data_IF_253332604526
#
_entry.id   IF_253332604526
#
_cell.length_a   1.000
_cell.length_b   1.000
_cell.length_c   1.000
_cell.angle_alpha   90.00
_cell.angle_beta   90.00
_cell.angle_gamma   90.00
#
_symmetry.space_group_name_H-M   'P 1'
#
loop_
_entity.id
_entity.type
_entity.pdbx_description
1 polymer ?
#
# COMPACT_ATOMS: atom_id res chain seq x y z
N UNK A 1 -45.65 37.81 -63.60
CA UNK A 1 -45.31 38.35 -64.52
C UNK A 1 -43.90 38.91 -64.66
N UNK A 2 -42.87 39.02 -65.18
CA UNK A 2 -41.82 39.38 -65.53
C UNK A 2 -40.89 39.58 -64.26
N UNK A 3 -39.62 38.90 -63.89
CA UNK A 3 -38.18 38.76 -64.96
C UNK A 3 -37.41 39.86 -64.53
N UNK A 4 -36.34 39.52 -64.44
CA UNK A 4 -34.66 39.90 -64.92
C UNK A 4 -33.89 39.19 -64.25
N UNK A 5 -33.07 38.40 -64.90
CA UNK A 5 -31.71 37.98 -64.84
C UNK A 5 -30.41 38.97 -64.14
N UNK A 6 -29.12 38.08 -63.77
CA UNK A 6 -27.90 38.60 -63.86
C UNK A 6 -27.25 39.48 -63.26
N UNK A 7 -26.15 39.64 -62.75
CA UNK A 7 -24.81 38.39 -62.39
C UNK A 7 -23.69 39.55 -62.25
N UNK A 8 -22.84 39.11 -60.98
CA UNK A 8 -21.48 39.49 -61.00
C UNK A 8 -21.05 40.98 -60.74
N UNK A 9 -20.21 41.07 -59.25
CA UNK A 9 -19.15 41.18 -58.73
C UNK A 9 -18.45 41.06 -58.16
N UNK A 10 -17.60 39.58 -58.09
CA UNK A 10 -16.37 39.76 -56.70
C UNK A 10 -15.85 41.39 -56.67
N UNK A 11 -15.63 41.55 -55.24
CA UNK A 11 -15.02 42.51 -54.40
C UNK A 11 -14.07 41.74 -53.59
N UNK A 12 -12.87 41.86 -53.40
CA UNK A 12 -12.13 41.49 -51.85
C UNK A 12 -12.08 42.80 -51.40
N UNK A 13 -11.93 42.62 -49.88
CA UNK A 13 -11.05 43.43 -49.07
C UNK A 13 -11.05 42.66 -47.68
N UNK A 14 -9.65 42.30 -47.52
CA UNK A 14 -9.07 41.59 -46.80
C UNK A 14 -9.22 42.36 -45.16
N UNK A 15 -9.22 41.80 -44.03
CA UNK A 15 -8.79 42.40 -42.68
C UNK A 15 -8.43 43.65 -41.73
N UNK A 16 -8.37 43.61 -40.86
CA UNK A 16 -7.78 43.78 -39.86
C UNK A 16 -8.71 43.43 -38.37
N UNK A 17 -7.76 42.72 -37.11
CA UNK A 17 -8.70 42.27 -36.31
C UNK A 17 -8.65 43.74 -35.09
N UNK A 18 -9.60 43.37 -34.33
CA UNK A 18 -9.95 43.84 -33.09
C UNK A 18 -8.84 43.02 -32.02
N UNK A 19 -7.93 43.67 -31.36
CA UNK A 19 -7.29 43.11 -30.02
C UNK A 19 -8.15 42.75 -29.24
N UNK A 20 -8.57 41.72 -28.37
CA UNK A 20 -9.09 41.59 -27.11
C UNK A 20 -8.10 40.63 -26.63
N UNK A 21 -7.35 41.43 -25.49
CA UNK A 21 -6.84 40.84 -24.74
C UNK A 21 -7.70 39.53 -23.32
N UNK A 22 -7.49 38.82 -24.09
CA UNK A 22 -8.11 37.81 -23.00
C UNK A 22 -6.19 37.01 -21.86
N UNK A 23 -6.84 37.01 -20.96
CA UNK A 23 -6.18 36.45 -19.99
C UNK A 23 -6.26 35.34 -19.71
N UNK A 24 -5.70 33.89 -20.84
CA UNK A 24 -5.34 32.72 -20.65
C UNK A 24 -4.69 32.71 -18.72
N UNK A 25 -5.71 32.35 -18.25
CA UNK A 25 -5.30 32.21 -16.44
C UNK A 25 -4.68 30.23 -16.93
N UNK A 26 -3.62 30.42 -17.63
CA UNK A 26 -3.11 28.54 -17.61
C UNK A 26 -3.05 28.47 -15.95
N UNK A 27 -4.13 27.37 -15.36
CA UNK A 27 -4.34 26.79 -14.60
C UNK A 27 -3.08 25.29 -14.49
N UNK A 28 -2.04 25.40 -14.40
CA UNK A 28 -1.31 24.39 -14.59
C UNK A 28 -1.89 23.36 -13.12
N UNK A 29 -2.61 22.38 -13.57
CA UNK A 29 -2.99 21.09 -12.71
C UNK A 29 -1.69 20.35 -12.68
N UNK A 30 -0.61 20.87 -10.88
CA UNK A 30 0.12 20.16 -10.37
C UNK A 30 -0.24 18.58 -10.11
N UNK A 31 0.07 18.08 -11.44
CA UNK A 31 -0.53 16.42 -10.58
C UNK A 31 0.58 16.21 -9.75
N UNK A 32 0.59 16.39 -8.20
CA UNK A 32 1.60 15.91 -7.45
C UNK A 32 1.78 14.50 -7.55
N UNK A 33 2.72 14.37 -7.83
CA UNK A 33 3.14 12.51 -7.65
C UNK A 33 2.67 12.27 -6.14
N UNK A 34 2.21 10.95 -5.89
CA UNK A 34 2.38 10.72 -4.43
C UNK A 34 2.94 10.72 -3.89
N UNK A 35 3.37 10.81 -2.86
CA UNK A 35 4.55 10.92 -1.58
C UNK A 35 5.06 9.74 -2.10
N UNK A 36 6.35 9.46 -2.47
CA UNK A 36 7.19 8.36 -2.06
C UNK A 36 6.92 7.86 -0.65
N UNK A 37 6.75 6.30 -0.55
CA UNK A 37 6.73 5.64 0.76
C UNK A 37 8.20 6.11 1.20
N UNK A 38 8.51 7.26 2.49
CA UNK A 38 9.71 7.22 3.43
C UNK A 38 9.38 5.95 4.00
N UNK A 39 10.33 5.40 4.14
CA UNK A 39 11.13 3.89 5.15
C UNK A 39 12.23 5.15 5.78
N UNK A 40 11.88 4.84 7.47
CA UNK A 40 13.46 5.08 7.84
C UNK A 40 13.80 3.45 7.74
N UNK A 41 14.50 2.96 6.92
CA UNK A 41 14.88 1.33 7.08
C UNK A 41 16.07 2.06 7.82
N UNK A 42 15.76 0.93 9.33
CA UNK A 42 16.79 0.61 10.13
C UNK A 42 18.73 0.48 9.72
N UNK A 43 18.28 -0.57 8.37
CA UNK A 43 19.33 -1.54 7.85
C UNK A 43 19.04 -3.09 8.69
N UNK A 44 17.59 -3.29 8.90
CA UNK A 44 18.12 -4.35 10.08
C UNK A 44 17.75 -5.84 9.10
N UNK A 45 18.19 -6.82 9.44
CA UNK A 45 17.75 -7.83 8.79
C UNK A 45 16.14 -8.49 8.71
N UNK A 46 15.04 -8.43 10.18
CA UNK A 46 14.04 -8.42 10.40
C UNK A 46 13.59 -7.51 10.91
N UNK A 47 11.93 -7.22 10.65
CA UNK A 47 11.21 -6.78 11.61
C UNK A 47 11.41 -6.74 12.75
N UNK A 48 11.17 -5.51 13.65
CA UNK A 48 11.89 -5.41 15.25
C UNK A 48 10.84 -4.43 16.07
N UNK A 49 10.81 -4.75 16.97
CA UNK A 49 10.17 -4.47 17.92
C UNK A 49 10.80 -4.15 19.51
N UNK A 50 10.48 -2.86 20.74
CA UNK A 50 10.72 -3.07 21.81
C UNK A 50 9.21 -2.19 22.67
N UNK A 51 9.56 -2.94 23.62
CA UNK A 51 8.10 -2.32 24.19
C UNK A 51 7.12 -2.53 24.62
N UNK A 52 6.15 -1.85 24.32
CA UNK A 52 4.76 -1.58 23.66
C UNK A 52 4.96 -2.30 22.39
N UNK A 53 3.90 -3.02 21.51
CA UNK A 53 3.66 -3.44 20.74
C UNK A 53 2.71 -2.67 19.55
N UNK A 54 2.35 -1.57 19.78
CA UNK A 54 1.18 -0.50 18.77
C UNK A 54 2.26 -0.30 17.86
N UNK A 55 3.48 0.11 18.13
CA UNK A 55 4.29 1.16 17.73
C UNK A 55 5.76 0.52 16.77
N UNK A 56 5.41 -1.07 17.20
CA UNK A 56 6.45 -2.06 16.49
C UNK A 56 7.13 -2.03 14.76
N UNK A 57 6.11 -1.25 14.62
CA UNK A 57 6.19 -1.49 12.76
C UNK A 57 6.46 0.00 12.36
N UNK A 58 6.35 0.77 13.29
CA UNK A 58 6.56 2.56 12.25
C UNK A 58 7.94 2.77 12.01
N UNK A 59 9.09 2.14 12.23
CA UNK A 59 9.95 2.04 11.37
C UNK A 59 10.51 1.08 10.53
N UNK A 60 9.96 0.61 9.98
CA UNK A 60 9.78 -0.29 9.17
C UNK A 60 10.49 -0.25 7.89
N UNK A 61 11.02 -1.06 7.08
CA UNK A 61 11.70 -1.09 5.71
C UNK A 61 10.69 -0.75 4.69
N UNK A 62 11.04 -0.32 3.78
CA UNK A 62 9.91 -0.53 2.92
C UNK A 62 9.55 -1.93 1.78
N UNK A 63 8.39 -2.65 1.16
CA UNK A 63 8.18 -3.49 0.73
C UNK A 63 7.49 -3.04 -0.50
N UNK A 64 7.76 -3.18 -1.78
CA UNK A 64 7.03 -2.88 -2.93
C UNK A 64 7.07 -3.98 -3.87
N UNK A 65 6.98 -3.77 -5.01
CA UNK A 65 7.25 -4.31 -6.26
C UNK A 65 8.70 -4.45 -6.69
N UNK A 66 9.37 -3.45 -6.53
CA UNK A 66 10.99 -3.39 -6.53
C UNK A 66 12.22 -3.27 -5.35
N UNK A 67 11.12 -3.07 -4.18
CA UNK A 67 12.16 -2.83 -2.90
C UNK A 67 11.75 -4.20 -1.83
N UNK A 68 12.49 -5.60 -1.52
CA UNK A 68 12.51 -6.49 -0.51
C UNK A 68 10.91 -7.47 -1.59
N UNK A 69 10.95 -7.01 -3.09
CA UNK A 69 9.94 -7.88 -3.44
C UNK A 69 9.46 -9.39 -3.27
N UNK A 70 10.65 -9.98 -2.54
CA UNK A 70 10.87 -11.62 -2.72
C UNK A 70 11.49 -11.98 -1.72
N UNK A 71 10.41 -11.79 -0.51
CA UNK A 71 11.19 -11.75 1.00
C UNK A 71 10.12 -12.45 2.18
N UNK A 72 10.81 -13.02 3.22
CA UNK A 72 9.65 -13.11 3.96
C UNK A 72 8.68 -11.95 4.56
N UNK A 73 9.25 -10.75 4.57
CA UNK A 73 8.77 -9.51 5.14
C UNK A 73 7.32 -9.04 4.03
N UNK A 74 7.38 -9.30 2.73
CA UNK A 74 6.92 -9.62 2.05
C UNK A 74 5.24 -10.32 1.92
N UNK A 75 6.35 -11.70 2.86
CA UNK A 75 5.05 -12.17 3.19
C UNK A 75 4.17 -12.18 4.70
N UNK A 76 4.97 -11.41 5.38
CA UNK A 76 4.20 -10.92 6.59
C UNK A 76 3.59 -9.82 5.71
N UNK A 77 3.63 -9.29 5.16
CA UNK A 77 2.62 -7.94 4.66
C UNK A 77 1.57 -8.70 3.81
N UNK A 78 1.27 -9.52 3.08
CA UNK A 78 0.95 -10.51 2.65
C UNK A 78 -0.28 -10.88 3.43
N UNK A 79 0.44 -11.63 4.85
CA UNK A 79 -0.45 -12.28 5.67
C UNK A 79 -1.09 -10.88 6.24
N UNK A 80 -0.69 -9.81 6.44
CA UNK A 80 -1.59 -8.56 7.29
C UNK A 80 -2.54 -8.36 6.16
N UNK A 81 -2.16 -8.58 4.92
CA UNK A 81 -3.35 -7.99 3.51
C UNK A 81 -4.31 -8.67 4.17
N UNK A 82 -4.41 -10.09 3.99
CA UNK A 82 -5.15 -11.36 3.77
C UNK A 82 -6.25 -10.86 5.44
N UNK A 83 -5.30 -10.71 6.92
CA UNK A 83 -6.43 -10.74 7.75
C UNK A 83 -6.99 -9.51 7.92
N UNK A 84 -6.80 -8.34 6.83
CA UNK A 84 -7.67 -7.46 7.12
C UNK A 84 -8.52 -7.21 5.51
N UNK A 85 -8.63 -8.65 4.76
CA UNK A 85 -9.72 -8.95 3.86
C UNK A 85 -9.47 -8.50 2.13
N UNK A 86 -7.94 -7.94 1.91
CA UNK A 86 -7.77 -7.95 1.11
C UNK A 86 -6.75 -8.34 0.13
N UNK A 87 -6.36 -9.82 0.35
CA UNK A 87 -5.54 -10.59 -0.06
C UNK A 87 -6.04 -11.81 0.41
N UNK A 88 -7.19 -12.95 -0.89
CA UNK A 88 -6.66 -14.37 -0.42
C UNK A 88 -5.75 -15.06 0.30
N UNK A 89 -5.60 -16.11 0.92
CA UNK A 89 -4.53 -16.87 1.80
C UNK A 89 -3.82 -17.43 0.51
N UNK A 90 -4.33 -17.75 -0.53
CA UNK A 90 -3.77 -18.36 -2.01
C UNK A 90 -2.87 -17.04 -2.68
N UNK A 91 -2.71 -16.16 -2.25
CA UNK A 91 -1.77 -15.11 -2.42
C UNK A 91 -0.83 -14.79 -1.26
N UNK A 92 -0.57 -15.58 -0.65
CA UNK A 92 0.60 -15.28 0.55
C UNK A 92 1.73 -16.31 -0.09
N UNK A 93 2.90 -16.13 -0.72
CA UNK A 93 3.78 -16.31 -1.87
C UNK A 93 5.24 -15.73 -1.10
N UNK A 94 4.86 -14.77 -0.26
CA UNK A 94 6.37 -13.89 -0.57
C UNK A 94 6.88 -13.24 -1.06
N UNK A 95 6.33 -12.96 -2.41
CA UNK A 95 6.34 -11.83 -3.55
C UNK A 95 5.11 -10.77 -4.02
N UNK A 96 5.99 -10.04 -3.78
CA UNK A 96 5.19 -8.79 -3.49
C UNK A 96 5.29 -8.25 -5.66
N UNK A 97 4.15 -9.07 -5.96
CA UNK A 97 3.27 -9.03 -7.59
C UNK A 97 2.22 -8.21 -7.30
N UNK A 98 1.57 -7.77 -8.68
CA UNK A 98 0.63 -7.06 -9.02
C UNK A 98 -0.98 -7.06 -8.15
N UNK A 99 -1.02 -8.75 -7.52
CA UNK A 99 -2.04 -8.10 -6.49
C UNK A 99 -1.35 -8.03 -5.31
N UNK A 100 -0.44 -8.07 -4.77
CA UNK A 100 -0.09 -7.65 -3.85
C UNK A 100 -0.28 -5.87 -3.75
N UNK A 101 0.40 -5.21 -4.87
CA UNK A 101 0.20 -4.22 -4.54
C UNK A 101 -1.03 -3.55 -5.43
N UNK A 102 -2.02 -4.31 -5.51
CA UNK A 102 -3.36 -3.78 -5.86
C UNK A 102 -4.12 -3.95 -4.39
N UNK A 103 -3.70 -5.18 -3.71
CA UNK A 103 -4.15 -4.68 -2.17
C UNK A 103 -3.91 -4.01 -0.78
N UNK A 104 -2.29 -3.54 -1.26
CA UNK A 104 -1.57 -2.61 -0.58
C UNK A 104 -2.42 -1.29 -1.00
N UNK A 105 -2.71 -0.65 -2.11
CA UNK A 105 -3.36 0.22 -2.57
C UNK A 105 -4.75 0.58 -2.25
N UNK A 106 -5.70 -0.79 -1.90
CA UNK A 106 -6.65 -1.21 -1.21
C UNK A 106 -6.45 -0.45 0.19
N UNK A 107 -5.82 -1.11 1.08
CA UNK A 107 -5.25 -0.82 2.33
C UNK A 107 -5.43 0.48 2.86
N UNK A 108 -4.44 0.66 1.73
CA UNK A 108 -3.87 2.71 1.87
C UNK A 108 -5.18 3.19 1.65
N UNK A 109 -6.22 3.00 0.69
CA UNK A 109 -7.53 3.92 0.56
C UNK A 109 -8.13 3.77 1.70
N UNK A 110 -8.86 2.30 2.14
CA UNK A 110 -9.44 2.12 3.22
C UNK A 110 -8.42 2.72 4.55
N UNK A 111 -7.52 2.94 5.01
CA UNK A 111 -6.60 4.16 6.00
C UNK A 111 -6.47 4.74 6.17
N UNK A 112 -6.93 6.17 4.77
CA UNK A 112 -7.16 7.41 4.42
C UNK A 112 -5.14 7.58 4.38
N UNK A 113 -4.68 6.66 3.67
CA UNK A 113 -3.48 7.04 3.06
C UNK A 113 -3.26 7.19 1.55
N UNK A 114 -1.78 7.82 1.32
CA UNK A 114 -1.75 7.70 -0.07
C UNK A 114 -1.47 6.62 -0.39
N UNK A 115 -2.52 5.91 -2.02
CA UNK A 115 -2.49 4.77 -1.95
C UNK A 115 -1.10 4.81 -3.36
N UNK A 116 0.11 4.26 -3.16
CA UNK A 116 1.09 4.90 -3.79
C UNK A 116 1.32 3.35 -4.26
N UNK A 117 0.75 2.19 -3.50
CA UNK A 117 1.06 0.53 -3.52
C UNK A 117 2.49 0.02 -3.32
N UNK A 118 3.23 0.98 -1.74
CA UNK A 118 4.43 0.47 -1.00
C UNK A 118 3.73 0.55 0.60
N UNK A 119 4.25 -0.55 1.21
CA UNK A 119 4.37 -0.77 2.46
C UNK A 119 5.65 0.16 3.21
N UNK A 120 5.08 1.04 2.80
CA UNK A 120 6.39 1.76 3.70
C UNK A 120 5.77 2.37 5.15
N UNK A 121 6.59 3.51 5.80
CA UNK A 121 6.59 3.78 7.35
C UNK A 121 4.98 3.91 7.85
N UNK A 122 4.07 4.71 6.94
CA UNK A 122 2.62 5.06 7.35
C UNK A 122 1.77 3.91 7.29
N UNK A 123 2.19 3.17 6.08
CA UNK A 123 1.52 1.65 5.40
C UNK A 123 1.56 0.58 6.75
N UNK A 124 2.89 0.45 7.37
CA UNK A 124 3.26 -0.39 8.62
C UNK A 124 2.61 0.31 9.96
N UNK A 125 2.71 1.53 9.76
CA UNK A 125 2.33 2.08 11.08
C UNK A 125 1.00 2.02 10.91
N UNK A 126 0.34 2.11 10.22
CA UNK A 126 -1.56 1.70 10.44
C UNK A 126 -1.87 0.18 9.96
N UNK A 127 -0.84 -0.55 10.25
CA UNK A 127 -1.05 -2.10 10.11
C UNK A 127 -0.74 -2.57 11.70
N UNK A 128 0.75 -2.08 12.18
CA UNK A 128 0.31 -2.14 14.05
C UNK A 128 -0.94 -1.84 14.64
N UNK A 129 -1.44 -0.58 14.03
CA UNK A 129 -2.86 -0.33 15.11
C UNK A 129 -3.83 -1.87 15.45
N UNK A 130 -3.24 -2.59 14.88
CA UNK A 130 -4.23 -3.95 14.75
C UNK A 130 -2.95 -5.20 15.87
N UNK A 131 -1.73 -4.56 15.97
CA UNK A 131 -1.28 -5.79 16.90
C UNK A 131 -1.41 -5.53 18.39
N UNK A 132 -1.77 -6.84 19.26
CA UNK A 132 -2.50 -6.98 20.35
C UNK A 132 -1.45 -8.07 21.01
N UNK A 133 -0.98 -6.87 22.32
CA UNK A 133 -0.02 -8.08 23.09
C UNK A 133 -1.18 -9.21 24.02
N UNK A 134 -0.50 -10.28 23.79
CA UNK A 134 -0.93 -11.14 24.48
C UNK A 134 0.07 -11.72 25.86
N UNK A 135 0.67 -12.91 25.79
CA UNK A 135 1.53 -13.51 27.07
C UNK A 135 3.25 -13.32 26.98
N UNK A 136 3.57 -13.15 27.46
CA UNK A 136 5.03 -13.34 27.63
C UNK A 136 5.27 -14.80 28.22
N UNK A 137 5.77 -15.88 27.60
CA UNK A 137 6.42 -17.31 27.80
C UNK A 137 7.92 -17.26 27.10
N UNK A 138 8.35 -17.81 28.47
CA UNK A 138 10.05 -18.14 27.99
C UNK A 138 11.27 -16.52 27.62
N UNK A 139 10.65 -15.67 27.67
CA UNK A 139 11.22 -14.51 27.34
C UNK A 139 10.98 -14.03 25.90
N UNK A 140 9.95 -14.82 25.22
CA UNK A 140 9.09 -14.46 23.99
C UNK A 140 8.18 -13.91 24.42
N UNK A 141 7.52 -12.45 23.43
CA UNK A 141 6.38 -12.13 23.34
C UNK A 141 5.34 -12.73 22.31
N UNK A 142 4.31 -13.15 22.68
CA UNK A 142 3.19 -13.66 21.91
C UNK A 142 2.23 -12.49 21.92
N UNK A 143 2.20 -12.07 20.00
CA UNK A 143 1.49 -11.06 19.35
C UNK A 143 0.18 -11.45 18.75
N UNK A 144 -1.01 -11.07 18.71
CA UNK A 144 -1.37 -11.30 17.66
C UNK A 144 -2.28 -9.90 17.24
N UNK A 145 -2.13 -10.41 15.67
CA UNK A 145 -2.22 -9.39 14.19
C UNK A 145 -4.10 -9.57 14.74
N UNK A 146 -4.87 -8.71 15.20
CA UNK A 146 -6.41 -8.43 14.94
C UNK A 146 -6.86 -8.40 13.90
N UNK A 147 -7.43 -9.30 12.99
CA UNK A 147 -7.81 -9.55 11.80
C UNK A 147 -9.58 -8.51 11.88
N UNK A 148 -9.94 -9.10 10.40
CA UNK A 148 -11.39 -8.63 10.45
C UNK A 148 -12.51 -9.14 10.75
N UNK A 149 -13.49 -9.56 11.35
CA UNK A 149 -14.46 -10.33 11.91
C UNK A 149 -15.74 -10.22 10.97
N UNK A 150 -16.02 -10.93 10.11
CA UNK A 150 -17.85 -11.41 10.06
C UNK A 150 -17.77 -11.33 8.21
N UNK A 151 -19.00 -11.74 7.85
CA UNK A 151 -20.34 -11.83 6.67
C UNK A 151 -19.14 -11.72 5.34
N UNK A 152 -18.25 -11.26 4.84
CA UNK A 152 -17.81 -11.25 3.43
C UNK A 152 -16.00 -12.16 3.72
N UNK A 153 -15.84 -12.63 4.77
CA UNK A 153 -14.89 -13.72 4.75
C UNK A 153 -15.28 -14.94 4.75
N UNK A 154 -14.83 -16.04 3.68
CA UNK A 154 -14.80 -17.41 3.89
C UNK A 154 -14.47 -18.09 5.24
N UNK A 155 -13.63 -17.31 5.82
CA UNK A 155 -12.76 -18.41 6.91
C UNK A 155 -13.11 -16.93 8.37
N UNK A 156 -13.29 -17.97 9.45
CA UNK A 156 -14.18 -18.31 10.39
C UNK A 156 -13.30 -17.10 11.78
N UNK A 157 -11.89 -17.16 11.13
CA UNK A 157 -11.12 -15.57 11.86
C UNK A 157 -9.87 -15.59 10.90
N UNK A 158 -9.73 -13.80 10.84
CA UNK A 158 -8.54 -13.83 10.48
C UNK A 158 -7.59 -13.02 10.86
N UNK A 159 -7.70 -13.39 12.29
CA UNK A 159 -6.54 -13.15 13.53
C UNK A 159 -5.10 -14.30 12.95
N UNK A 160 -4.20 -13.69 12.85
CA UNK A 160 -2.45 -14.43 12.91
C UNK A 160 -1.65 -14.35 14.30
N UNK A 161 -0.83 -15.05 14.24
CA UNK A 161 -0.13 -14.59 15.43
C UNK A 161 1.36 -14.59 15.06
N UNK A 162 2.22 -13.56 15.63
CA UNK A 162 3.49 -13.35 15.96
C UNK A 162 3.91 -13.37 16.94
N UNK A 163 5.66 -13.86 17.04
CA UNK A 163 6.24 -13.91 18.07
C UNK A 163 7.46 -12.52 18.06
N UNK A 164 7.62 -12.01 19.40
CA UNK A 164 8.64 -11.31 18.89
C UNK A 164 9.87 -11.59 20.23
N UNK A 165 10.82 -11.95 19.61
CA UNK A 165 12.13 -12.80 20.26
C UNK A 165 12.31 -11.91 21.60
N UNK A 166 13.38 -12.60 22.50
CA UNK A 166 14.16 -11.40 23.44
C UNK A 166 14.86 -10.26 22.97
N UNK A 167 15.34 -10.75 21.49
CA UNK A 167 16.12 -9.72 20.78
C UNK A 167 15.48 -9.07 20.57
N UNK A 168 14.06 -8.70 20.11
CA UNK A 168 13.17 -7.46 19.38
C UNK A 168 12.48 -8.28 18.20
N UNK A 169 13.47 -9.09 17.70
CA UNK A 169 12.72 -9.51 15.96
C UNK A 169 11.71 -10.58 15.89
N UNK A 170 10.86 -10.15 14.95
CA UNK A 170 9.48 -10.73 14.60
C UNK A 170 9.95 -11.72 13.63
N UNK A 171 8.72 -13.21 14.23
CA UNK A 171 8.48 -13.84 13.36
C UNK A 171 7.04 -13.93 13.45
N UNK A 172 6.65 -15.06 12.68
CA UNK A 172 4.89 -15.16 12.21
C UNK A 172 4.51 -16.42 11.96
N UNK A 173 3.58 -16.74 11.97
CA UNK A 173 3.17 -18.03 11.31
C UNK A 173 1.97 -17.50 10.20
N UNK A 174 1.74 -18.20 8.97
CA UNK A 174 0.79 -17.95 7.87
C UNK A 174 -0.65 -18.50 8.49
N UNK A 175 -1.71 -17.99 7.47
CA UNK A 175 -3.00 -18.70 7.94
C UNK A 175 -2.98 -20.09 7.33
N UNK A 176 -2.37 -20.87 6.84
CA UNK A 176 -2.56 -22.25 6.63
C UNK A 176 -1.61 -23.29 7.84
N UNK A 177 -0.95 -22.34 8.90
CA UNK A 177 -0.52 -22.86 9.65
C UNK A 177 0.87 -23.51 9.68
N UNK A 178 1.18 -22.87 8.10
CA UNK A 178 2.77 -23.13 8.01
C UNK A 178 3.79 -22.02 9.15
N UNK A 179 5.10 -22.32 9.15
CA UNK A 179 6.36 -21.09 10.17
C UNK A 179 6.53 -21.76 11.14
N UNK A 180 7.63 -21.11 12.47
CA UNK A 180 7.29 -19.64 12.07
C UNK A 180 8.28 -19.30 11.36
N UNK A 181 8.05 -18.04 10.96
CA UNK A 181 9.51 -17.45 9.71
C UNK A 181 9.64 -16.57 10.38
N UNK A 182 10.71 -16.64 10.30
CA UNK A 182 11.16 -14.67 10.50
C UNK A 182 11.21 -13.58 9.80
N UNK A 183 10.20 -12.33 9.93
CA UNK A 183 9.92 -11.43 9.37
C UNK A 183 11.20 -10.71 8.55
N UNK A 184 12.23 -11.27 7.72
CA UNK A 184 13.35 -11.49 6.94
C UNK A 184 12.94 -10.67 5.63
N UNK A 185 14.26 -9.62 5.75
CA UNK A 185 13.93 -8.27 4.42
C UNK A 185 14.78 -9.53 3.62
N UNK A 186 15.68 -9.85 3.48
CA UNK A 186 16.99 -10.36 2.73
C UNK A 186 16.68 -12.15 2.50
N UNK A 187 15.46 -12.73 2.95
CA UNK A 187 15.20 -14.02 2.90
C UNK A 187 13.87 -14.25 2.24
N UNK A 188 13.57 -15.29 1.54
CA UNK A 188 11.84 -16.08 1.22
C UNK A 188 11.73 -17.46 1.47
N UNK A 189 11.54 -17.98 2.52
CA UNK A 189 11.12 -19.23 2.87
C UNK A 189 9.99 -19.71 3.43
N UNK A 190 8.99 -19.18 3.56
CA UNK A 190 7.93 -19.10 2.69
C UNK A 190 7.77 -19.05 1.28
#
# INVERSE_FOLDING_TARGET
>A
MSSHRSIRHLLRRAAAPAVGAALALSMTVAFATPAAASGSYSGRAYVYGTGGVADDFDDEGVVNVSTHRSSNVGCLWQTILWANGYLPSSGIDGIFGDQTDAATRNFQRDKGLTADGSAGRNTWTKAGDRLSQHDNQNGWLYVTFDGVKGARSSYASHDFVLQRSPDGNYRFYTPDGTGPYWAAYNARTC
#
